data_IF_859529869386
#
_entry.id   IF_859529869386
#
_cell.length_a   1.000
_cell.length_b   1.000
_cell.length_c   1.000
_cell.angle_alpha   90.00
_cell.angle_beta   90.00
_cell.angle_gamma   90.00
#
_symmetry.space_group_name_H-M   'P 1'
#
loop_
_entity.id
_entity.type
_entity.pdbx_description
1 polymer ?
#
# COMPACT_ATOMS: atom_id res chain seq x y z
N UNK A 1 19.42 -5.90 8.55
CA UNK A 1 19.06 -4.18 7.94
C UNK A 1 19.77 -3.75 6.82
N UNK A 2 18.90 -4.15 5.24
CA UNK A 2 20.08 -3.15 4.31
C UNK A 2 19.97 -1.93 4.54
N UNK A 3 21.74 -1.56 4.83
CA UNK A 3 21.82 -0.09 4.42
C UNK A 3 20.97 0.38 3.07
N UNK A 4 19.68 0.91 3.28
CA UNK A 4 19.25 1.47 1.60
C UNK A 4 19.34 3.06 2.21
N UNK A 5 20.27 3.46 0.98
CA UNK A 5 20.10 4.79 1.06
C UNK A 5 19.49 5.45 -0.09
N UNK A 6 18.32 6.32 0.91
CA UNK A 6 17.17 7.16 0.42
C UNK A 6 17.80 8.35 0.06
N UNK A 7 17.61 8.69 -1.58
CA UNK A 7 17.57 10.32 -1.91
C UNK A 7 17.38 11.06 -0.78
N UNK A 8 17.86 12.14 -1.23
CA UNK A 8 17.46 13.56 -0.32
C UNK A 8 15.90 13.60 -0.45
N UNK A 9 15.48 13.84 -2.04
CA UNK A 9 14.38 14.36 -2.32
C UNK A 9 13.27 13.71 -1.67
N UNK A 10 13.71 12.25 -1.40
CA UNK A 10 12.75 11.53 -0.55
C UNK A 10 12.65 11.83 0.92
N UNK A 11 13.38 12.10 1.38
CA UNK A 11 13.66 12.12 3.04
C UNK A 11 12.62 12.61 3.56
N UNK A 12 11.85 14.02 3.20
CA UNK A 12 10.89 14.03 4.10
C UNK A 12 9.57 13.57 3.78
N UNK A 13 9.41 12.96 2.74
CA UNK A 13 8.17 12.16 2.14
C UNK A 13 8.10 10.56 3.03
N UNK A 14 8.76 10.20 3.55
CA UNK A 14 9.35 9.18 4.62
C UNK A 14 8.82 9.63 5.72
N UNK A 15 9.05 10.88 6.53
CA UNK A 15 9.42 11.10 7.68
C UNK A 15 7.26 11.20 8.14
N UNK A 16 7.02 9.92 8.11
CA UNK A 16 5.71 9.93 9.32
C UNK A 16 5.79 9.14 10.29
N UNK A 17 4.70 8.92 11.61
CA UNK A 17 4.68 8.61 12.29
C UNK A 17 4.71 6.96 12.46
N UNK A 18 5.42 6.62 13.37
CA UNK A 18 6.01 5.32 13.29
C UNK A 18 4.15 3.99 13.10
N UNK A 19 3.02 4.43 13.82
CA UNK A 19 2.12 3.68 13.43
C UNK A 19 1.51 3.51 12.44
N UNK A 20 2.23 4.53 11.43
CA UNK A 20 1.39 4.29 10.42
C UNK A 20 2.59 3.77 9.27
N UNK A 21 3.82 3.01 9.65
CA UNK A 21 4.26 2.41 9.13
C UNK A 21 4.76 1.20 8.87
N UNK A 22 3.67 0.75 7.65
CA UNK A 22 3.34 -0.65 7.52
C UNK A 22 4.24 -1.15 6.51
N UNK A 23 3.69 -2.59 6.21
CA UNK A 23 4.00 -3.04 4.77
C UNK A 23 4.36 -2.32 3.51
N UNK A 24 2.98 -1.60 3.49
CA UNK A 24 3.24 -0.32 2.16
C UNK A 24 4.28 0.59 2.24
N UNK A 25 4.33 1.13 3.30
CA UNK A 25 5.16 1.91 3.69
C UNK A 25 7.01 0.90 3.56
N UNK A 26 7.11 -0.32 4.10
CA UNK A 26 8.52 -0.71 3.29
C UNK A 26 8.64 -0.79 1.98
N UNK A 27 7.80 -1.54 1.13
CA UNK A 27 7.54 -1.06 -0.38
C UNK A 27 7.99 0.24 -0.72
N UNK A 28 7.28 1.75 -0.05
CA UNK A 28 7.70 2.72 -0.51
C UNK A 28 9.20 3.08 -0.21
N UNK A 29 9.93 2.75 0.47
CA UNK A 29 11.28 3.13 1.21
C UNK A 29 12.07 2.40 -0.16
N UNK A 30 11.64 0.95 -0.23
CA UNK A 30 12.46 -0.19 -1.16
C UNK A 30 12.11 0.49 -2.58
N UNK A 31 11.20 0.82 -3.12
CA UNK A 31 10.75 1.65 -4.35
C UNK A 31 11.68 2.51 -4.69
N UNK A 32 11.64 3.74 -3.49
CA UNK A 32 12.15 4.86 -3.86
C UNK A 32 13.38 5.21 -3.76
N UNK A 33 14.03 3.99 -3.16
CA UNK A 33 15.52 3.98 -2.32
C UNK A 33 16.34 3.19 -3.82
N UNK A 34 15.68 2.88 -4.77
CA UNK A 34 16.01 2.07 -5.54
C UNK A 34 16.80 0.44 -5.51
N UNK A 35 15.99 0.18 -4.16
CA UNK A 35 16.50 -1.53 -3.96
C UNK A 35 15.35 -2.46 -4.59
N UNK A 36 14.32 -2.15 -5.04
CA UNK A 36 13.72 -2.87 -6.05
C UNK A 36 13.58 -1.57 -7.57
N UNK A 37 13.52 -2.34 -8.16
CA UNK A 37 13.87 -1.78 -9.97
C UNK A 37 12.33 -2.05 -10.02
N UNK A 38 11.86 -0.81 -10.43
CA UNK A 38 10.15 -0.63 -10.77
C UNK A 38 9.98 0.92 -11.44
N UNK A 39 8.80 0.74 -12.33
CA UNK A 39 8.65 1.71 -13.30
C UNK A 39 8.34 3.28 -12.85
N UNK A 40 8.23 4.13 -12.86
CA UNK A 40 8.02 5.91 -13.06
C UNK A 40 6.68 5.49 -12.33
N UNK A 41 5.92 5.06 -13.31
CA UNK A 41 4.19 5.31 -12.69
C UNK A 41 4.02 4.55 -11.13
N UNK A 42 4.83 3.30 -10.37
CA UNK A 42 4.93 2.60 -9.50
C UNK A 42 5.43 3.83 -8.57
N UNK A 43 6.73 4.59 -8.71
CA UNK A 43 7.23 5.17 -7.67
C UNK A 43 6.94 6.55 -7.68
N UNK A 44 5.55 6.95 -8.49
CA UNK A 44 4.83 8.16 -8.52
C UNK A 44 3.71 7.65 -7.61
N UNK A 45 2.85 6.21 -7.72
CA UNK A 45 1.79 5.85 -6.48
C UNK A 45 2.70 5.55 -5.33
N UNK A 46 3.68 5.29 -5.00
CA UNK A 46 4.41 5.62 -3.69
C UNK A 46 4.72 7.21 -3.05
N UNK A 47 5.06 8.18 -4.03
CA UNK A 47 5.14 9.11 -3.70
C UNK A 47 3.54 9.74 -3.59
N UNK A 48 2.74 9.29 -4.06
CA UNK A 48 1.20 9.97 -3.98
C UNK A 48 0.62 9.44 -2.38
N UNK A 49 1.02 8.31 -2.56
CA UNK A 49 0.85 7.34 -1.14
C UNK A 49 1.11 8.04 0.31
N UNK A 50 2.37 8.15 0.24
CA UNK A 50 3.04 9.25 1.64
C UNK A 50 2.83 10.77 1.30
N UNK A 51 2.52 11.36 0.75
CA UNK A 51 2.16 12.97 0.55
C UNK A 51 0.84 12.67 1.16
N UNK A 52 0.06 11.97 0.81
CA UNK A 52 -1.25 11.63 1.30
C UNK A 52 -1.36 11.77 2.46
N UNK A 53 -0.86 10.71 3.12
CA UNK A 53 -0.39 10.24 4.54
C UNK A 53 -0.34 11.68 5.23
N UNK A 54 0.81 12.46 4.46
CA UNK A 54 1.15 13.36 5.28
C UNK A 54 0.46 14.72 5.04
N UNK A 55 -0.33 14.73 4.36
CA UNK A 55 -1.58 15.75 4.36
C UNK A 55 -3.15 15.12 5.32
N UNK A 56 -2.81 13.79 5.30
CA UNK A 56 -3.94 13.86 6.02
C UNK A 56 -3.69 14.19 7.70
N UNK A 57 -2.13 14.26 8.09
CA UNK A 57 -2.16 14.97 9.33
C UNK A 57 -1.91 15.92 9.73
N UNK A 58 -1.50 16.97 8.63
CA UNK A 58 -1.17 17.78 8.68
C UNK A 58 -2.24 19.16 8.05
N UNK A 59 -3.46 18.72 7.26
CA UNK A 59 -4.17 19.31 7.12
C UNK A 59 -5.67 19.05 7.26
N UNK A 60 -6.59 19.89 8.00
CA UNK A 60 -7.60 19.52 8.50
C UNK A 60 -8.82 19.63 7.82
N UNK A 61 -9.05 20.36 6.50
CA UNK A 61 -9.26 20.32 5.73
C UNK A 61 -9.61 19.02 4.37
N UNK A 62 -8.61 18.14 4.91
CA UNK A 62 -8.15 17.07 4.27
C UNK A 62 -9.10 16.05 4.37
N UNK A 63 -10.28 15.72 4.52
CA UNK A 63 -11.16 14.59 4.71
C UNK A 63 -10.79 13.08 4.14
N UNK A 64 -9.79 12.53 4.28
CA UNK A 64 -9.16 11.49 4.09
C UNK A 64 -7.87 11.32 5.62
N UNK A 65 -8.33 9.34 5.55
CA UNK A 65 -7.00 9.48 6.59
C UNK A 65 -6.93 7.77 6.39
N UNK A 66 -5.74 8.04 6.41
CA UNK A 66 -5.21 6.08 6.28
C UNK A 66 -4.88 5.75 7.37
N UNK A 67 -5.77 4.03 7.63
CA UNK A 67 -6.02 3.24 8.74
C UNK A 67 -5.22 1.85 8.41
N UNK A 68 -3.31 1.71 9.10
CA UNK A 68 -3.41 0.74 8.31
C UNK A 68 -3.41 -0.32 8.84
N UNK A 69 -4.13 -0.74 9.99
CA UNK A 69 -5.04 -1.79 11.15
C UNK A 69 -5.60 -2.74 10.16
N UNK A 70 -6.84 -1.46 9.34
CA UNK A 70 -8.10 -2.03 8.03
C UNK A 70 -7.19 -2.86 7.06
N UNK A 71 -6.12 -2.29 6.59
CA UNK A 71 -5.39 -2.87 5.63
C UNK A 71 -4.79 -4.30 6.14
N UNK A 72 -4.34 -4.02 7.38
CA UNK A 72 -3.60 -5.22 7.40
C UNK A 72 -4.56 -6.30 7.64
N UNK A 73 -5.88 -6.07 8.13
CA UNK A 73 -7.05 -7.13 8.25
C UNK A 73 -7.18 -7.79 6.80
N UNK A 74 -7.93 -7.25 6.39
CA UNK A 74 -7.27 -7.27 4.78
C UNK A 74 -6.32 -8.35 4.12
N UNK A 75 -5.40 -7.71 4.43
CA UNK A 75 -4.13 -8.43 3.77
C UNK A 75 -3.91 -10.25 4.86
N UNK A 76 -4.35 -10.30 5.80
CA UNK A 76 -4.34 -11.23 6.95
C UNK A 76 -5.74 -11.98 6.37
N UNK A 77 -6.67 -11.70 6.09
CA UNK A 77 -8.28 -12.53 5.33
C UNK A 77 -7.48 -12.88 4.26
N UNK A 78 -6.75 -12.36 3.03
CA UNK A 78 -6.20 -12.94 1.52
C UNK A 78 -5.25 -14.06 2.04
N UNK A 79 -4.51 -14.07 2.97
CA UNK A 79 -3.48 -14.48 3.33
C UNK A 79 -3.76 -16.18 3.99
N UNK A 80 -4.84 -15.57 5.08
CA UNK A 80 -6.12 -16.99 5.30
C UNK A 80 -6.39 -17.90 4.19
N UNK A 81 -6.72 -17.52 3.19
CA UNK A 81 -7.88 -18.24 2.46
C UNK A 81 -6.58 -19.26 1.51
N UNK A 82 -6.73 -20.41 1.27
CA UNK A 82 -6.07 -21.46 0.79
C UNK A 82 -5.82 -21.20 -1.05
N UNK A 83 -4.92 -21.72 -1.52
CA UNK A 83 -4.85 -21.36 -2.88
C UNK A 83 -5.92 -23.05 -3.58
N UNK A 84 -6.56 -22.33 -4.63
CA UNK A 84 -6.89 -24.03 -5.22
C UNK A 84 -6.16 -25.48 -5.29
N UNK A 85 -5.19 -25.27 -4.48
CA UNK A 85 -3.82 -26.16 -4.28
C UNK A 85 -3.83 -26.61 -3.29
N UNK A 86 -4.21 -26.04 -2.08
CA UNK A 86 -4.23 -26.18 -0.68
C UNK A 86 -2.98 -25.74 0.10
N UNK A 87 -2.29 -24.70 -0.83
CA UNK A 87 -0.65 -24.15 -0.34
C UNK A 87 -1.14 -23.15 0.32
N UNK A 88 -0.52 -22.16 1.42
CA UNK A 88 -0.37 -20.86 1.87
C UNK A 88 0.11 -19.92 1.19
N UNK A 89 -1.10 -19.03 1.07
CA UNK A 89 -1.06 -17.63 0.24
C UNK A 89 -0.27 -16.68 0.54
N UNK A 90 1.01 -16.33 1.01
CA UNK A 90 1.51 -15.66 1.11
C UNK A 90 1.59 -14.30 0.08
N UNK A 91 1.17 -13.17 0.68
CA UNK A 91 1.46 -11.54 0.09
C UNK A 91 2.65 -11.34 -0.68
N UNK A 92 3.29 -10.76 -1.58
CA UNK A 92 4.40 -10.05 -2.09
C UNK A 92 4.27 -8.75 -1.47
N UNK A 93 5.24 -7.95 -0.96
CA UNK A 93 5.27 -6.40 -0.80
C UNK A 93 4.80 -5.64 -1.34
N UNK A 94 4.85 -6.03 -2.62
CA UNK A 94 4.07 -5.03 -3.84
C UNK A 94 1.88 -5.52 -3.75
N UNK A 95 2.25 -6.38 -3.77
CA UNK A 95 0.71 -6.93 -3.35
C UNK A 95 -0.09 -6.51 -2.10
N UNK A 96 0.88 -6.23 -1.05
CA UNK A 96 0.41 -5.76 0.15
C UNK A 96 0.40 -3.74 0.21
N UNK A 97 1.49 -3.38 -0.85
CA UNK A 97 1.20 -1.89 -1.28
C UNK A 97 0.02 -1.86 -2.20
N UNK A 98 -0.18 -2.68 -2.88
CA UNK A 98 -1.87 -2.19 -3.71
C UNK A 98 -2.43 -2.18 -2.76
N UNK A 99 -3.09 -3.32 -2.15
CA UNK A 99 -4.41 -3.83 -1.20
C UNK A 99 -4.40 -2.50 -0.24
N UNK A 100 -3.03 -2.14 0.67
CA UNK A 100 -3.23 -1.49 1.45
C UNK A 100 -3.66 0.37 0.54
N UNK A 101 -2.93 0.46 -0.44
CA UNK A 101 -3.11 1.49 -1.03
C UNK A 101 -4.81 1.82 -1.40
N UNK A 102 -5.86 0.84 -1.61
CA UNK A 102 -6.74 0.69 -1.97
C UNK A 102 -7.62 0.48 -0.93
N UNK A 103 -7.17 -0.39 0.02
CA UNK A 103 -8.31 -0.62 0.87
C UNK A 103 -8.09 0.13 2.72
N UNK A 104 -6.80 0.64 2.31
CA UNK A 104 -6.05 1.28 3.98
C UNK A 104 -6.76 2.58 4.31
N UNK A 105 -7.34 3.57 2.92
CA UNK A 105 -7.98 5.14 2.60
C UNK A 105 -9.54 5.26 3.35
N UNK A 106 -10.11 5.61 4.32
CA UNK A 106 -11.29 6.32 4.35
C UNK A 106 -11.46 7.45 4.82
N UNK A 107 -13.09 8.13 4.71
CA UNK A 107 -13.33 9.34 4.72
C UNK A 107 -13.16 9.53 6.46
N UNK A 108 -12.67 10.81 6.96
CA UNK A 108 -13.06 11.33 8.43
C UNK A 108 -14.32 11.37 8.72
N UNK A 109 -15.17 11.93 8.23
CA UNK A 109 -16.62 12.12 8.50
C UNK A 109 -17.13 11.10 8.73
N UNK A 110 -17.46 10.27 7.36
CA UNK A 110 -18.60 9.15 7.12
C UNK A 110 -17.95 7.83 7.57
N UNK A 111 -16.65 7.46 7.74
CA UNK A 111 -16.02 6.78 7.36
C UNK A 111 -15.78 5.49 6.83
N UNK A 112 -16.03 5.67 5.51
CA UNK A 112 -16.39 4.98 4.62
C UNK A 112 -15.51 4.62 3.27
N UNK A 113 -14.90 3.60 2.36
CA UNK A 113 -13.60 3.73 1.78
C UNK A 113 -13.47 4.96 0.91
N UNK A 114 -12.49 5.20 0.51
CA UNK A 114 -11.91 6.37 -0.15
C UNK A 114 -11.77 5.92 -1.42
N UNK A 115 -11.10 4.80 -2.11
CA UNK A 115 -11.44 4.42 -3.64
C UNK A 115 -12.58 3.33 -3.75
N UNK A 116 -13.58 3.36 -4.38
CA UNK A 116 -14.21 2.59 -4.98
C UNK A 116 -14.04 1.49 -6.09
N UNK A 117 -13.22 2.08 -6.90
CA UNK A 117 -12.51 1.27 -7.83
C UNK A 117 -11.11 1.50 -8.18
N UNK A 118 -10.52 0.40 -8.58
CA UNK A 118 -8.97 0.63 -8.77
C UNK A 118 -8.51 -0.35 -10.10
N UNK A 119 -7.59 0.57 -11.12
CA UNK A 119 -7.16 -0.21 -12.22
C UNK A 119 -6.17 -0.71 -12.10
N UNK A 120 -5.74 -2.41 -11.89
CA UNK A 120 -4.17 -2.30 -11.87
C UNK A 120 -3.61 -3.34 -13.39
N UNK A 121 -2.58 -2.86 -13.59
CA UNK A 121 -2.09 -3.37 -14.91
C UNK A 121 -1.07 -4.03 -14.65
N UNK A 122 -0.81 -4.75 -14.90
CA UNK A 122 0.36 -6.24 -14.76
C UNK A 122 0.69 -6.86 -15.88
N UNK A 123 1.85 -7.63 -15.73
CA UNK A 123 2.09 -8.58 -16.90
C UNK A 123 1.36 -10.23 -16.36
N UNK A 124 1.10 -10.67 -16.98
CA UNK A 124 1.00 -12.26 -17.16
C UNK A 124 1.64 -12.51 -15.93
N UNK A 125 0.98 -14.11 -14.97
CA UNK A 125 1.80 -14.40 -14.08
C UNK A 125 2.40 -13.72 -13.13
N UNK A 126 2.00 -12.43 -12.86
CA UNK A 126 2.93 -12.07 -11.74
C UNK A 126 1.66 -11.84 -10.45
N UNK A 127 0.96 -12.66 -10.49
CA UNK A 127 0.46 -12.56 -9.06
C UNK A 127 -1.17 -11.98 -8.87
N UNK A 128 -1.85 -11.71 -10.03
CA UNK A 128 -3.02 -10.99 -10.63
C UNK A 128 -4.38 -11.20 -9.65
N UNK A 129 -4.05 -12.43 -9.83
CA UNK A 129 -5.45 -13.17 -8.83
C UNK A 129 -5.94 -12.95 -7.58
N UNK A 130 -4.79 -12.39 -6.81
CA UNK A 130 -5.30 -11.44 -5.48
C UNK A 130 -5.95 -10.28 -5.51
N UNK A 131 -6.32 -9.85 -6.99
CA UNK A 131 -6.92 -8.65 -6.85
C UNK A 131 -8.20 -8.99 -7.24
N UNK A 132 -8.26 -10.50 -7.99
CA UNK A 132 -10.21 -11.05 -7.87
C UNK A 132 -10.54 -11.33 -6.34
N UNK A 133 -9.49 -11.66 -5.59
CA UNK A 133 -9.78 -12.17 -3.82
C UNK A 133 -10.52 -10.78 -3.49
N UNK A 134 -9.29 -9.79 -3.62
CA UNK A 134 -10.12 -8.62 -2.93
C UNK A 134 -11.16 -8.04 -3.65
N UNK A 135 -11.59 -8.11 -5.38
CA UNK A 135 -12.86 -7.87 -5.36
C UNK A 135 -13.70 -8.46 -4.70
N UNK A 136 -13.89 -9.20 -4.60
CA UNK A 136 -15.33 -10.14 -3.55
C UNK A 136 -15.04 -9.90 -2.34
N UNK A 137 -14.51 -9.16 -1.39
CA UNK A 137 -14.55 -8.73 0.03
C UNK A 137 -15.04 -7.55 0.14
#
# INVERSE_FOLDING_TARGET
MTNVKIPKAYEKLLDIPNELRDDAYKYCVMALSGAYITCKDTRLACIRHLKDIQRSLNDSKYNYTYKPKRAKKVIKFIEALPDPKGNINKLGLFQKFIISSVRGWFTKDTDMLRFKKAFISMSRKQGKRFAWLYRNI
#
